data_IF_398426377492
#
_entry.id   IF_398426377492
#
_cell.length_a   1.000
_cell.length_b   1.000
_cell.length_c   1.000
_cell.angle_alpha   90.00
_cell.angle_beta   90.00
_cell.angle_gamma   90.00
#
_symmetry.space_group_name_H-M   'P 1'
#
loop_
_entity.id
_entity.type
_entity.pdbx_description
1 polymer ?
#
# COMPACT_ATOMS: atom_id res chain seq x y z
N UNK A 1 -3.32 17.42 28.57
CA UNK A 1 -2.30 15.63 28.63
C UNK A 1 -3.17 14.33 27.95
N UNK A 2 -4.53 14.89 27.60
CA UNK A 2 -5.36 13.83 26.84
C UNK A 2 -4.98 13.97 25.31
N UNK A 3 -4.47 14.91 24.62
CA UNK A 3 -4.70 15.04 23.48
C UNK A 3 -3.32 14.74 22.88
N UNK A 4 -2.38 14.68 23.59
CA UNK A 4 -0.45 14.07 23.46
C UNK A 4 -0.94 12.51 23.55
N UNK A 5 -1.37 12.14 24.57
CA UNK A 5 -1.78 10.38 24.33
C UNK A 5 -2.33 9.95 23.10
N UNK A 6 -3.20 10.42 23.16
CA UNK A 6 -3.99 10.09 21.62
C UNK A 6 -3.41 10.47 20.46
N UNK A 7 -2.39 11.75 20.23
CA UNK A 7 -1.38 11.11 19.10
C UNK A 7 -0.26 10.36 18.98
N UNK A 8 0.46 10.09 20.46
CA UNK A 8 1.06 9.11 20.27
C UNK A 8 0.33 7.93 20.17
N UNK A 9 -0.51 7.51 20.99
CA UNK A 9 -1.19 6.04 20.69
C UNK A 9 -1.47 5.91 19.36
N UNK A 10 -2.27 6.93 18.16
CA UNK A 10 -2.69 6.78 16.87
C UNK A 10 -1.05 6.95 16.01
N UNK A 11 -0.16 7.12 16.44
CA UNK A 11 1.18 7.33 16.11
C UNK A 11 1.60 5.75 16.03
N UNK A 12 1.73 5.53 17.03
CA UNK A 12 2.14 3.71 17.22
C UNK A 12 1.50 3.02 16.53
N UNK A 13 0.23 3.28 16.52
CA UNK A 13 -0.96 2.17 15.62
C UNK A 13 -0.19 1.97 13.86
N UNK A 14 -0.36 3.11 13.32
CA UNK A 14 0.22 3.97 12.42
C UNK A 14 1.53 2.96 11.96
N UNK A 15 2.59 3.14 12.49
CA UNK A 15 4.05 2.57 12.88
C UNK A 15 3.75 1.35 13.01
N UNK A 16 3.24 0.41 13.60
CA UNK A 16 3.00 -1.06 13.63
C UNK A 16 2.41 -1.38 12.64
N UNK A 17 1.65 -0.88 12.04
CA UNK A 17 1.12 -1.43 10.64
C UNK A 17 2.12 -1.69 9.34
N UNK A 18 2.06 -2.78 9.32
CA UNK A 18 3.40 -3.71 8.03
C UNK A 18 2.47 -2.79 6.73
N UNK A 19 3.17 -2.33 6.60
CA UNK A 19 2.20 -1.71 4.93
C UNK A 19 2.02 -2.62 3.70
N UNK A 20 1.09 -3.00 3.05
CA UNK A 20 0.97 -3.44 2.08
C UNK A 20 2.20 -3.89 1.71
N UNK A 21 2.67 -3.26 0.83
CA UNK A 21 4.20 -3.28 0.38
C UNK A 21 5.06 -4.51 1.05
N UNK A 22 5.13 -4.14 2.35
CA UNK A 22 5.87 -5.07 3.25
C UNK A 22 5.07 -6.72 3.34
N UNK A 23 3.86 -6.50 3.46
CA UNK A 23 3.31 -7.90 3.34
C UNK A 23 3.12 -8.48 2.29
N UNK A 24 3.27 -7.96 0.99
CA UNK A 24 3.40 -8.17 -0.49
C UNK A 24 4.80 -8.73 -0.42
N UNK A 25 6.02 -8.19 -0.29
CA UNK A 25 7.19 -8.49 -0.30
C UNK A 25 7.70 -9.91 0.64
N UNK A 26 6.91 -9.89 2.05
CA UNK A 26 7.03 -11.12 2.66
C UNK A 26 6.52 -12.31 2.35
N UNK A 27 5.14 -12.26 2.24
CA UNK A 27 4.56 -13.21 1.46
C UNK A 27 5.20 -13.61 -0.11
N UNK A 28 5.95 -12.65 -1.33
CA UNK A 28 7.09 -13.22 -1.78
C UNK A 28 8.32 -14.13 -1.97
N UNK A 29 8.61 -13.61 -0.48
CA UNK A 29 10.08 -14.34 0.01
C UNK A 29 9.57 -15.85 1.09
N UNK A 30 8.61 -15.52 0.66
CA UNK A 30 8.31 -17.08 1.63
C UNK A 30 7.85 -17.92 0.33
N UNK A 31 6.93 -17.54 -0.21
CA UNK A 31 6.22 -18.54 -1.51
C UNK A 31 7.46 -18.92 -2.35
N UNK A 32 8.32 -18.23 -2.73
CA UNK A 32 8.61 -17.71 -4.28
C UNK A 32 10.09 -17.76 -4.06
N UNK A 33 10.70 -17.77 -2.67
CA UNK A 33 12.14 -17.50 -2.31
C UNK A 33 12.62 -15.83 -2.91
N UNK A 34 13.92 -15.74 -2.09
CA UNK A 34 14.62 -14.61 -2.09
C UNK A 34 14.57 -13.44 -3.56
N UNK A 35 15.36 -14.29 -4.51
CA UNK A 35 15.13 -13.61 -5.63
C UNK A 35 13.67 -13.13 -6.46
N UNK A 36 13.28 -13.75 -6.22
CA UNK A 36 11.56 -13.39 -6.41
C UNK A 36 11.38 -12.50 -5.69
N UNK A 37 11.41 -12.46 -4.18
CA UNK A 37 10.77 -10.84 -3.30
C UNK A 37 12.06 -9.92 -4.23
N UNK A 38 13.16 -9.95 -4.29
CA UNK A 38 14.10 -8.71 -4.91
C UNK A 38 13.93 -8.49 -6.03
N UNK A 39 13.36 -9.29 -6.99
CA UNK A 39 12.62 -8.37 -8.06
C UNK A 39 11.44 -7.63 -8.17
N UNK A 40 10.51 -8.44 -7.18
CA UNK A 40 9.20 -7.98 -6.80
C UNK A 40 9.26 -6.38 -6.01
N UNK A 41 9.97 -6.50 -5.13
CA UNK A 41 10.75 -5.16 -4.40
C UNK A 41 11.33 -4.35 -5.01
N UNK A 42 12.38 -4.46 -6.19
CA UNK A 42 12.33 -4.03 -7.59
C UNK A 42 11.23 -2.67 -8.44
N UNK A 43 10.63 -3.83 -8.72
CA UNK A 43 9.22 -3.01 -9.28
C UNK A 43 8.82 -2.54 -8.64
N UNK A 44 8.56 -2.49 -7.18
CA UNK A 44 7.74 -1.74 -6.22
C UNK A 44 8.39 -0.42 -6.13
N UNK A 45 9.91 -0.48 -5.87
CA UNK A 45 10.53 0.82 -5.71
C UNK A 45 10.30 1.76 -6.84
N UNK A 46 10.48 1.36 -8.16
CA UNK A 46 10.46 1.47 -9.37
C UNK A 46 9.25 2.71 -9.56
N UNK A 47 8.18 1.66 -9.21
CA UNK A 47 6.79 2.72 -9.44
C UNK A 47 6.53 3.50 -8.42
N UNK A 48 7.11 3.66 -7.21
CA UNK A 48 7.40 4.26 -6.32
C UNK A 48 7.72 5.93 -6.70
N UNK A 49 9.07 5.47 -7.32
CA UNK A 49 10.13 6.52 -7.90
C UNK A 49 10.00 7.43 -9.23
N UNK A 50 8.86 6.92 -9.95
CA UNK A 50 8.05 7.28 -11.02
C UNK A 50 7.12 7.80 -10.42
N UNK A 51 6.19 7.65 -9.42
CA UNK A 51 5.07 8.68 -8.69
C UNK A 51 5.56 9.65 -8.13
N UNK A 52 7.06 9.27 -7.46
CA UNK A 52 7.23 10.91 -6.78
C UNK A 52 8.02 11.60 -7.86
N UNK A 53 8.19 11.53 -8.53
CA UNK A 53 8.58 11.82 -10.02
C UNK A 53 7.85 12.63 -10.82
N UNK A 54 6.31 12.33 -10.93
CA UNK A 54 5.25 12.41 -11.03
C UNK A 54 4.27 13.62 -9.98
N UNK A 55 4.57 13.13 -9.23
CA UNK A 55 4.66 14.23 -7.69
C UNK A 55 5.11 15.35 -7.74
N UNK A 56 6.11 15.65 -7.66
CA UNK A 56 7.65 16.46 -7.96
C UNK A 56 6.91 17.23 -9.54
N UNK A 57 6.83 16.70 -10.66
CA UNK A 57 6.53 17.52 -11.80
C UNK A 57 5.26 18.30 -12.12
N UNK A 58 4.72 18.19 -10.82
CA UNK A 58 3.76 18.53 -10.86
C UNK A 58 2.20 18.93 -11.87
N UNK A 59 2.30 17.38 -12.03
CA UNK A 59 1.27 17.11 -13.15
C UNK A 59 0.04 16.78 -12.12
N UNK A 60 0.02 16.00 -10.79
CA UNK A 60 -1.16 15.83 -9.85
C UNK A 60 -1.30 16.86 -9.85
N UNK A 61 -0.98 18.49 -9.78
CA UNK A 61 -1.55 19.81 -9.42
C UNK A 61 -2.68 19.87 -10.37
N UNK A 62 -1.93 19.59 -11.36
CA UNK A 62 -3.36 19.85 -12.68
C UNK A 62 -4.83 19.26 -12.64
N UNK A 63 -4.54 17.96 -12.00
CA UNK A 63 -5.41 16.54 -11.94
C UNK A 63 -6.29 17.15 -10.52
N UNK A 64 -5.72 17.88 -9.61
CA UNK A 64 -6.25 18.40 -8.62
C UNK A 64 -7.15 19.72 -9.13
N UNK A 65 -6.93 20.31 -9.88
CA UNK A 65 -7.94 21.25 -10.22
C UNK A 65 -9.49 21.51 -10.44
N UNK A 66 -9.83 20.39 -10.39
CA UNK A 66 -11.07 19.92 -10.76
C UNK A 66 -11.74 18.97 -9.70
N UNK A 67 -12.49 19.16 -8.58
CA UNK A 67 -12.98 18.38 -8.14
C UNK A 67 -13.45 17.32 -8.05
N UNK A 68 -14.24 16.70 -8.71
CA UNK A 68 -14.67 15.93 -9.44
C UNK A 68 -13.96 14.56 -9.98
N UNK A 69 -12.84 15.24 -10.63
CA UNK A 69 -11.77 14.28 -11.14
C UNK A 69 -11.20 13.67 -9.86
N UNK A 70 -10.87 14.57 -9.06
CA UNK A 70 -10.37 13.90 -7.74
C UNK A 70 -11.22 12.94 -6.83
N UNK A 71 -12.06 13.73 -6.77
CA UNK A 71 -13.20 12.53 -5.94
C UNK A 71 -13.52 11.14 -6.30
N UNK A 72 -13.21 11.35 -7.72
CA UNK A 72 -13.63 9.63 -8.68
C UNK A 72 -12.79 9.15 -8.14
N UNK A 73 -10.97 9.53 -8.55
CA UNK A 73 -9.96 8.67 -8.11
C UNK A 73 -9.80 8.32 -6.48
N UNK A 74 -10.07 9.44 -5.69
CA UNK A 74 -10.28 8.54 -4.32
C UNK A 74 -10.91 8.16 -4.19
N UNK A 75 -12.05 7.72 -4.81
CA UNK A 75 -13.54 6.36 -4.79
C UNK A 75 -12.72 5.06 -5.05
N UNK A 76 -12.16 4.94 -6.65
CA UNK A 76 -11.76 4.16 -6.99
C UNK A 76 -10.42 3.78 -6.13
N UNK A 77 -9.30 4.37 -5.59
CA UNK A 77 -8.32 4.15 -4.97
C UNK A 77 -8.16 3.43 -3.74
N UNK A 78 -10.04 4.39 -2.75
CA UNK A 78 -10.73 3.47 -1.79
C UNK A 78 -10.74 1.75 -1.46
N UNK A 79 -12.52 1.96 -2.86
CA UNK A 79 -12.56 0.80 -3.45
C UNK A 79 -11.33 -0.39 -3.58
N UNK A 80 -10.39 -0.31 -4.37
CA UNK A 80 -9.62 -0.94 -4.66
C UNK A 80 -8.44 -1.13 -3.01
N UNK A 81 -8.27 -0.76 -2.21
CA UNK A 81 -8.13 -0.76 -1.37
C UNK A 81 -8.74 -1.71 -0.23
N UNK A 82 -10.19 -1.19 -0.31
CA UNK A 82 -11.37 -2.62 0.42
C UNK A 82 -11.16 -3.32 -0.16
N UNK A 83 -10.89 -4.01 -1.42
CA UNK A 83 -10.91 -5.11 -2.01
C UNK A 83 -9.54 -5.74 -1.59
N UNK A 84 -8.68 -5.29 -1.52
CA UNK A 84 -7.29 -5.60 -1.06
C UNK A 84 -7.28 -6.30 0.21
N UNK A 85 -7.95 -5.05 1.23
CA UNK A 85 -7.72 -5.91 2.37
C UNK A 85 -8.58 -7.00 2.81
N UNK A 86 -10.18 -6.99 2.01
CA UNK A 86 -11.13 -8.23 1.82
C UNK A 86 -9.77 -9.25 1.45
N UNK A 87 -9.40 -9.17 0.45
CA UNK A 87 -8.44 -10.51 -0.08
C UNK A 87 -7.13 -10.77 0.82
N UNK A 88 -6.91 -10.20 1.81
CA UNK A 88 -5.58 -10.42 2.55
C UNK A 88 -6.26 -11.37 3.65
N UNK A 89 -7.44 -10.93 4.01
CA UNK A 89 -8.26 -11.61 5.18
C UNK A 89 -8.61 -13.04 4.51
N UNK A 90 -9.56 -13.17 3.48
CA UNK A 90 -9.71 -14.17 2.81
C UNK A 90 -8.83 -15.25 2.39
N UNK A 91 -7.52 -14.47 1.50
CA UNK A 91 -6.48 -15.58 1.54
C UNK A 91 -5.25 -15.91 2.43
N UNK A 92 -5.77 -15.60 3.66
CA UNK A 92 -5.17 -15.92 4.83
C UNK A 92 -6.21 -17.51 5.64
N UNK A 93 -7.10 -17.92 4.61
CA UNK A 93 -7.39 -19.13 4.58
C UNK A 93 -6.92 -19.78 3.96
N UNK A 94 -6.22 -19.65 2.56
CA UNK A 94 -5.94 -20.87 1.89
C UNK A 94 -4.28 -21.09 2.12
N UNK A 95 -4.27 -21.52 3.58
CA UNK A 95 -2.83 -22.76 4.26
C UNK A 95 -3.18 -23.55 3.19
N UNK A 96 -3.33 -23.64 1.95
CA UNK A 96 -3.39 -25.17 1.39
C UNK A 96 -2.72 -25.75 0.36
N UNK A 97 -1.93 -26.39 1.67
CA UNK A 97 -1.25 -27.18 0.44
C UNK A 97 -0.59 -27.15 -1.26
N UNK A 98 0.46 -27.24 -0.93
CA UNK A 98 2.08 -27.35 -2.08
C UNK A 98 2.81 -27.98 -1.64
N UNK A 99 2.69 -29.17 -1.66
CA UNK A 99 3.37 -30.09 -1.45
C UNK A 99 4.59 -30.15 -2.90
#
# INVERSE_FOLDING_TARGET
>A
MTEFLTVVVLHLFAVISPGPDFALISRQSIRYGRKIAIWSAAGIGMGILFHSLLAISGIIIVISANELYFSLVKFICSGYLMYLGISSIISSSSFQEID
#
